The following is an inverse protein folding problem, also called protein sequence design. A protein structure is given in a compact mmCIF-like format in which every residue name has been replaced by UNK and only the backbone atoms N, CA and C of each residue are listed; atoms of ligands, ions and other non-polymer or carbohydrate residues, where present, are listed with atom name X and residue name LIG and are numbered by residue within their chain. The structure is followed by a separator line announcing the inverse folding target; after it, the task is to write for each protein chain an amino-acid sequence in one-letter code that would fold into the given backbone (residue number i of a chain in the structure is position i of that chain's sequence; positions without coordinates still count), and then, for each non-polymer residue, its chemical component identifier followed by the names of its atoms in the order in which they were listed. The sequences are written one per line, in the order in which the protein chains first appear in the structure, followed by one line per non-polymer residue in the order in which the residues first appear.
data_IF_970460237550
#
_entry.id   IF_970460237550
#
_cell.length_a   1.000
_cell.length_b   1.000
_cell.length_c   1.000
_cell.angle_alpha   90.00
_cell.angle_beta   90.00
_cell.angle_gamma   90.00
#
_symmetry.space_group_name_H-M   'P 1'
#
loop_
_entity.id
_entity.type
_entity.pdbx_description
1 polymer ?
#
# COMPACT_ATOMS: atom_id res chain seq x y z
N UNK A 1 -3.89 15.48 -21.86
CA UNK A 1 -4.90 15.89 -20.69
C UNK A 1 -3.69 15.60 -19.29
N UNK A 2 -4.50 16.62 -18.60
CA UNK A 2 -3.40 16.84 -17.48
C UNK A 2 -4.16 16.78 -16.34
N UNK A 3 -3.45 15.47 -15.13
CA UNK A 3 -4.50 15.37 -13.66
C UNK A 3 -3.54 15.90 -12.85
N UNK A 4 -4.79 16.36 -12.38
CA UNK A 4 -4.55 17.57 -10.74
C UNK A 4 -4.28 16.39 -9.60
N UNK A 5 -2.85 16.40 -8.94
CA UNK A 5 -2.46 15.64 -8.09
C UNK A 5 -1.99 16.24 -7.29
N UNK A 6 -2.30 15.48 -5.94
CA UNK A 6 -1.20 16.32 -4.59
C UNK A 6 -0.29 15.34 -3.93
N UNK A 7 0.84 15.69 -3.97
CA UNK A 7 1.75 13.90 -3.21
C UNK A 7 1.60 13.82 -1.81
N UNK A 8 1.63 12.92 -1.25
CA UNK A 8 1.35 11.98 0.07
C UNK A 8 2.81 11.52 0.40
N UNK A 9 3.41 11.94 1.82
CA UNK A 9 4.41 11.00 2.01
C UNK A 9 4.06 9.68 2.67
N UNK A 10 4.58 8.79 2.72
CA UNK A 10 4.19 7.59 2.76
C UNK A 10 5.74 6.34 3.24
N UNK A 11 5.68 5.95 4.03
CA UNK A 11 6.22 4.68 3.40
C UNK A 11 5.62 3.15 3.24
N UNK A 12 6.53 2.53 2.04
CA UNK A 12 5.91 1.47 1.50
C UNK A 12 6.97 0.52 2.17
N UNK A 13 5.88 -0.63 2.46
CA UNK A 13 6.96 -2.17 2.71
C UNK A 13 6.24 -3.23 1.33
N UNK A 14 6.95 -4.29 0.65
CA UNK A 14 6.79 -4.87 -0.12
C UNK A 14 6.76 -6.27 0.86
N UNK A 15 5.65 -7.03 0.68
CA UNK A 15 5.84 -8.17 1.93
C UNK A 15 5.37 -9.46 0.53
N UNK A 16 6.33 -10.79 0.09
CA UNK A 16 6.29 -11.63 -0.74
C UNK A 16 6.59 -12.87 -0.26
N UNK A 17 6.41 -13.79 -1.24
CA UNK A 17 7.10 -15.62 -0.52
C UNK A 17 5.86 -16.22 -0.90
N UNK A 18 5.85 -17.55 -1.01
CA UNK A 18 4.62 -18.25 -1.24
C UNK A 18 3.68 -18.53 0.22
N UNK A 19 3.98 -18.04 1.04
CA UNK A 19 3.58 -18.32 2.76
C UNK A 19 2.93 -16.77 3.32
N UNK A 20 3.47 -15.65 1.99
CA UNK A 20 3.20 -14.46 2.31
C UNK A 20 1.42 -14.10 3.15
N UNK A 21 0.43 -14.78 2.58
CA UNK A 21 -0.84 -14.59 2.15
C UNK A 21 -1.25 -15.13 4.07
N UNK A 22 -0.67 -16.69 4.17
CA UNK A 22 -1.12 -16.90 5.64
C UNK A 22 -0.04 -16.10 6.81
N UNK A 23 1.19 -15.74 6.72
CA UNK A 23 1.61 -15.00 7.76
C UNK A 23 1.25 -13.89 7.78
N UNK A 24 0.73 -12.96 6.99
CA UNK A 24 0.53 -11.84 7.06
C UNK A 24 -1.10 -11.31 7.53
N UNK A 25 -2.13 -12.63 7.30
CA UNK A 25 -3.04 -12.92 7.97
C UNK A 25 -3.03 -13.21 9.65
N UNK A 26 -2.37 -13.86 9.73
CA UNK A 26 -1.71 -14.08 11.21
C UNK A 26 -1.38 -13.00 11.45
N UNK A 27 -1.18 -11.82 11.26
CA UNK A 27 -0.37 -10.67 11.66
C UNK A 27 -1.33 -9.07 11.67
N UNK A 28 -2.22 -9.27 10.89
CA UNK A 28 -2.87 -8.45 9.86
C UNK A 28 -4.78 -8.53 11.06
N UNK A 29 -5.20 -7.20 11.62
CA UNK A 29 -6.70 -7.43 12.10
C UNK A 29 -7.45 -7.30 11.00
N UNK A 30 -7.30 -7.38 9.71
CA UNK A 30 -8.04 -7.72 8.61
C UNK A 30 -8.21 -8.77 7.88
N UNK A 31 -9.50 -8.97 7.67
CA UNK A 31 -9.59 -10.16 6.72
C UNK A 31 -8.70 -10.16 5.11
N UNK A 32 -7.80 -10.30 4.42
CA UNK A 32 -7.13 -10.55 3.64
C UNK A 32 -6.74 -11.67 2.59
N UNK A 33 -7.65 -12.79 2.73
CA UNK A 33 -8.08 -14.06 2.48
C UNK A 33 -8.73 -13.61 1.08
N UNK A 34 -8.47 -14.04 -0.04
CA UNK A 34 -9.14 -14.02 -1.16
C UNK A 34 -9.39 -12.50 -1.55
N UNK A 35 -8.70 -11.49 -1.30
CA UNK A 35 -8.15 -10.72 -2.45
C UNK A 35 -8.11 -10.60 -3.52
N UNK A 36 -8.46 -9.81 -4.67
CA UNK A 36 -8.29 -9.66 -5.59
C UNK A 36 -7.02 -9.31 -6.19
N UNK A 37 -6.23 -9.72 -7.66
CA UNK A 37 -5.20 -8.44 -7.42
C UNK A 37 -5.75 -6.95 -7.74
N UNK A 38 -4.80 -5.60 -7.22
CA UNK A 38 -5.00 -4.38 -7.20
C UNK A 38 -6.39 -4.20 -6.16
N UNK A 39 -6.49 -4.79 -5.53
CA UNK A 39 -7.72 -5.30 -3.86
C UNK A 39 -6.91 -4.47 -3.13
N UNK A 40 -7.42 -3.19 -2.75
CA UNK A 40 -6.77 -2.57 -1.14
C UNK A 40 -7.60 -2.59 0.01
N UNK A 41 -7.28 -2.75 1.51
CA UNK A 41 -7.83 -2.82 2.32
C UNK A 41 -7.01 -2.27 3.45
N UNK A 42 -8.09 -1.55 4.10
CA UNK A 42 -7.32 -0.90 5.72
C UNK A 42 -6.67 -1.84 6.71
N UNK A 43 -6.49 -1.94 7.55
CA UNK A 43 -5.98 -2.76 8.54
C UNK A 43 -5.30 -2.00 9.82
N UNK A 44 -5.06 -2.83 10.93
CA UNK A 44 -4.31 -2.58 11.89
C UNK A 44 -3.20 -3.67 12.29
N UNK A 45 -2.12 -3.05 12.19
CA UNK A 45 -0.75 -3.95 12.84
C UNK A 45 -0.86 -3.97 14.56
N UNK A 46 -0.97 -4.98 15.07
CA UNK A 46 -1.58 -5.15 16.66
C UNK A 46 0.03 -6.04 17.33
N UNK A 47 0.11 -5.36 18.40
CA UNK A 47 0.76 -5.81 19.07
C UNK A 47 -0.07 -7.27 20.37
N UNK A 48 0.27 -7.98 20.79
CA UNK A 48 -0.06 -9.70 21.07
C UNK A 48 -1.03 -8.91 22.35
N UNK A 49 -0.61 -7.58 23.29
CA UNK A 49 -1.52 -6.88 23.82
C UNK A 49 -3.30 -6.32 23.60
N UNK A 50 -2.95 -6.50 21.87
CA UNK A 50 -3.61 -5.68 21.28
C UNK A 50 -4.11 -3.94 21.47
N UNK A 51 -3.10 -3.52 21.28
CA UNK A 51 -2.80 -2.32 21.14
C UNK A 51 -2.05 -1.77 19.75
N UNK A 52 -2.17 -1.02 19.34
CA UNK A 52 -1.95 -0.58 17.85
C UNK A 52 -0.75 -0.35 17.99
N UNK A 53 0.39 -0.85 17.07
CA UNK A 53 1.55 -0.40 16.62
C UNK A 53 1.17 0.65 15.12
N UNK A 54 0.52 -0.08 14.32
CA UNK A 54 0.53 1.15 13.09
C UNK A 54 -1.42 0.62 12.18
N UNK A 55 -1.36 1.93 11.70
CA UNK A 55 -2.57 1.72 11.33
C UNK A 55 -1.99 2.10 9.64
N UNK A 56 -2.28 1.00 8.64
CA UNK A 56 -1.72 0.92 6.91
C UNK A 56 -3.01 0.14 6.41
N UNK A 57 -2.30 0.33 5.03
CA UNK A 57 -3.14 -0.47 4.04
C UNK A 57 -2.37 -1.27 3.29
N UNK A 58 -2.79 -2.24 3.11
CA UNK A 58 -2.44 -3.67 2.58
C UNK A 58 -2.85 -3.65 0.83
N UNK A 59 -2.47 -3.57 -0.21
CA UNK A 59 -3.00 -3.89 -1.40
C UNK A 59 -2.11 -5.42 -2.19
N UNK A 60 -2.89 -6.05 -3.11
CA UNK A 60 -2.17 -7.11 -3.77
C UNK A 60 -1.96 -7.29 -4.80
N UNK A 61 -0.78 -7.13 -5.00
CA UNK A 61 -0.25 -6.73 -6.31
C UNK A 61 -0.40 -7.89 -7.15
N UNK A 62 -0.52 -8.97 -6.74
CA UNK A 62 -0.22 -10.59 -7.41
C UNK A 62 -0.87 -11.79 -6.56
N UNK A 63 -0.45 -12.77 -6.67
CA UNK A 63 -0.40 -13.99 -5.88
C UNK A 63 0.77 -14.15 -5.30
N UNK A 64 0.43 -13.65 -3.27
CA UNK A 64 1.99 -14.25 -2.99
C UNK A 64 2.73 -12.60 -2.50
N UNK A 65 2.31 -11.91 -3.12
CA UNK A 65 2.63 -10.11 -3.52
C UNK A 65 2.32 -9.18 -3.04
N UNK A 66 2.11 -8.44 -1.78
CA UNK A 66 1.49 -7.46 -1.38
C UNK A 66 2.49 -6.12 -1.05
N UNK A 67 1.65 -5.27 -1.17
CA UNK A 67 2.51 -3.57 -1.02
C UNK A 67 1.42 -3.32 0.13
N UNK A 68 2.19 -3.03 1.25
CA UNK A 68 1.74 -1.67 2.68
C UNK A 68 2.08 -0.50 2.28
N UNK A 69 1.21 0.32 2.52
CA UNK A 69 1.80 1.78 2.96
C UNK A 69 1.34 1.94 4.21
N UNK A 70 1.75 3.15 4.87
CA UNK A 70 1.96 3.39 6.17
C UNK A 70 2.69 5.16 5.99
N UNK A 71 2.05 5.36 6.98
CA UNK A 71 2.75 7.31 7.33
C UNK A 71 4.38 7.21 7.42
N UNK A 72 4.72 8.28 6.86
CA UNK A 72 5.51 8.44 6.88
C UNK A 72 6.48 8.39 8.78
N UNK A 73 7.74 7.80 8.06
CA UNK A 73 8.68 7.25 9.54
C UNK A 73 7.91 6.31 10.45
N UNK A 74 6.73 5.17 9.92
CA UNK A 74 6.52 4.70 10.58
C UNK A 74 7.11 2.78 10.04
N UNK A 75 7.42 3.03 9.04
CA UNK A 75 8.63 2.12 8.14
C UNK A 75 9.63 1.26 8.60
N UNK A 76 10.36 1.03 9.38
CA UNK A 76 11.11 0.79 10.06
C UNK A 76 10.66 0.15 11.51
N UNK A 77 9.21 0.88 12.00
CA UNK A 77 8.67 0.41 12.98
C UNK A 77 7.95 -0.99 12.62
N UNK A 78 7.18 -0.80 11.90
CA UNK A 78 6.41 -2.43 10.90
C UNK A 78 7.39 -2.83 10.71
N UNK A 79 8.21 -2.75 9.86
CA UNK A 79 9.18 -3.78 9.56
C UNK A 79 9.74 -4.63 10.50
N UNK A 80 10.35 -3.80 11.56
CA UNK A 80 10.90 -4.44 13.34
C UNK A 80 9.61 -5.60 13.76
N UNK A 81 8.25 -4.99 13.80
CA UNK A 81 7.10 -5.70 14.11
C UNK A 81 7.02 -6.58 13.56
N UNK A 82 6.67 -7.02 12.16
CA UNK A 82 6.21 -7.86 11.17
C UNK A 82 7.85 -8.81 11.53
N UNK A 83 8.99 -8.38 11.18
CA UNK A 83 10.40 -9.30 11.59
C UNK A 83 10.21 -10.35 12.73
N UNK A 84 9.89 -9.45 13.84
CA UNK A 84 9.70 -10.34 15.11
C UNK A 84 9.15 -11.58 14.74
N UNK A 85 7.91 -11.92 14.13
CA UNK A 85 7.02 -12.77 13.58
C UNK A 85 7.65 -13.60 13.29
N UNK A 86 8.71 -13.41 11.84
CA UNK A 86 8.73 -13.98 10.77
C UNK A 86 9.80 -15.21 11.09
N UNK A 87 9.15 -16.67 10.80
CA UNK A 87 9.94 -17.31 11.90
C UNK A 87 9.96 -18.67 10.81
N UNK A 88 11.02 -19.31 9.87
CA UNK A 88 11.02 -20.63 9.33
C UNK A 88 9.94 -20.09 7.93
N UNK A 89 9.37 -19.03 7.76
CA UNK A 89 8.15 -18.95 6.95
C UNK A 89 8.79 -18.25 5.63
N UNK A 90 8.51 -19.32 4.38
CA UNK A 90 8.95 -18.43 3.01
C UNK A 90 8.38 -17.06 2.59
N UNK A 91 8.64 -15.76 3.56
CA UNK A 91 8.14 -14.75 3.16
C UNK A 91 9.26 -14.15 3.61
N UNK A 92 9.72 -12.61 2.91
CA UNK A 92 10.27 -11.23 2.54
C UNK A 92 9.99 -10.66 3.08
N UNK A 93 10.03 -9.34 3.68
CA UNK A 93 9.41 -8.22 4.07
C UNK A 93 10.39 -7.16 3.68
N UNK A 94 10.72 -6.30 2.76
CA UNK A 94 11.63 -5.34 2.50
C UNK A 94 10.94 -3.80 2.26
N UNK A 95 11.53 -2.60 2.57
CA UNK A 95 10.99 -1.28 2.21
C UNK A 95 11.31 -1.01 1.23
N UNK A 96 10.47 -0.18 0.67
CA UNK A 96 10.54 0.51 -1.39
C UNK A 96 10.86 1.85 -0.75
N UNK A 97 11.34 2.73 -1.86
CA UNK A 97 11.29 3.65 -2.55
C UNK A 97 10.19 3.95 -3.33
N UNK A 98 8.74 4.33 -2.78
CA UNK A 98 7.48 4.40 -3.90
C UNK A 98 7.11 5.63 -3.46
N UNK A 99 6.71 6.04 -3.94
CA UNK A 99 6.01 7.86 -3.96
C UNK A 99 4.66 7.50 -4.64
N UNK A 100 3.41 8.28 -3.73
CA UNK A 100 1.82 8.55 -3.44
C UNK A 100 1.51 9.81 -3.80
N UNK A 101 0.66 9.56 -4.97
CA UNK A 101 0.55 10.67 -5.57
C UNK A 101 -1.45 10.83 -5.73
N UNK A 102 -2.24 10.99 -4.87
CA UNK A 102 -3.82 11.19 -4.73
C UNK A 102 -4.31 12.50 -5.69
N UNK A 103 -5.08 11.78 -6.33
CA UNK A 103 -6.23 12.51 -7.50
C UNK A 103 -7.35 13.18 -6.33
N UNK A 104 -7.78 14.37 -7.08
CA UNK A 104 -8.95 14.01 -5.77
C UNK A 104 -10.57 14.68 -7.14
N UNK A 105 -11.05 13.54 -7.03
CA UNK A 105 -12.48 13.52 -8.40
C UNK A 105 -12.76 12.61 -9.06
N UNK A 106 -13.38 12.63 -9.76
CA UNK A 106 -13.87 11.15 -10.96
C UNK A 106 -13.40 11.01 -11.97
N UNK A 107 -12.37 11.97 -12.55
CA UNK A 107 -11.56 11.81 -13.52
C UNK A 107 -10.95 10.01 -13.77
N UNK A 108 -12.16 9.34 -14.01
CA UNK A 108 -11.55 7.45 -14.10
C UNK A 108 -10.84 7.66 -15.36
N UNK A 109 -9.65 8.30 -15.36
CA UNK A 109 -8.54 8.20 -16.56
C UNK A 109 -8.12 6.68 -16.40
N UNK A 110 -8.64 5.71 -17.55
CA UNK A 110 -7.29 4.59 -17.50
C UNK A 110 -6.82 4.71 -18.11
N UNK A 111 -5.81 5.28 -17.47
CA UNK A 111 -4.44 5.55 -18.13
C UNK A 111 -3.60 4.25 -17.78
N UNK A 112 -3.35 3.72 -18.45
CA UNK A 112 -2.39 2.55 -18.27
C UNK A 112 -0.90 2.95 -18.24
N UNK A 113 -0.62 3.78 -16.62
CA UNK A 113 0.98 4.08 -16.46
C UNK A 113 1.36 2.98 -16.42
N UNK A 114 2.50 2.71 -16.68
CA UNK A 114 3.59 1.77 -16.98
C UNK A 114 4.15 2.14 -15.22
N UNK A 115 4.36 0.45 -14.41
CA UNK A 115 4.77 1.12 -13.06
C UNK A 115 4.12 1.39 -12.45
N UNK A 116 2.63 1.62 -12.25
CA UNK A 116 1.55 2.40 -11.33
C UNK A 116 1.11 1.59 -10.90
N UNK A 117 0.38 1.54 -9.32
CA UNK A 117 -0.37 0.80 -8.92
C UNK A 117 -1.48 2.07 -8.88
N UNK A 118 -2.92 1.53 -9.30
CA UNK A 118 -3.68 2.62 -8.96
C UNK A 118 -5.02 2.09 -7.84
N UNK A 119 -5.12 2.85 -6.97
CA UNK A 119 -5.68 2.37 -5.83
C UNK A 119 -7.05 3.53 -5.74
N UNK A 120 -8.38 3.35 -6.57
CA UNK A 120 -9.45 3.81 -6.63
C UNK A 120 -10.22 3.50 -5.16
N UNK A 121 -10.69 4.40 -4.33
CA UNK A 121 -11.40 4.86 -3.27
C UNK A 121 -12.66 6.18 -3.06
N UNK A 122 -13.78 5.69 -2.20
CA UNK A 122 -14.76 6.81 -2.30
C UNK A 122 -14.70 7.06 -0.55
N UNK A 123 -14.82 8.48 0.02
CA UNK A 123 -14.88 9.01 1.89
C UNK A 123 -15.39 10.47 1.27
N UNK A 124 -15.97 9.98 1.87
CA UNK A 124 -17.25 11.28 2.34
C UNK A 124 -17.97 11.83 1.34
N UNK A 125 -18.11 10.88 0.56
CA UNK A 125 -18.89 11.10 -1.38
C UNK A 125 -17.94 12.31 -1.96
N UNK A 126 -16.41 12.12 -1.33
CA UNK A 126 -15.20 12.38 -2.71
C UNK A 126 -14.85 11.17 -2.83
N UNK A 127 -14.68 11.01 -4.18
CA UNK A 127 -13.74 9.79 -4.88
C UNK A 127 -12.13 10.28 -5.48
N UNK A 128 -10.97 9.40 -4.86
CA UNK A 128 -10.19 9.56 -4.73
C UNK A 128 -9.40 8.71 -5.80
N UNK A 129 -8.21 8.86 -6.34
CA UNK A 129 -7.22 7.81 -7.10
C UNK A 129 -6.27 7.68 -6.52
N UNK A 130 -5.62 7.11 -5.83
CA UNK A 130 -4.02 6.74 -5.01
C UNK A 130 -3.40 6.32 -6.11
N UNK A 131 -2.32 7.03 -6.80
CA UNK A 131 -1.43 6.36 -7.33
C UNK A 131 0.17 6.27 -7.16
N UNK A 132 0.62 5.28 -6.66
CA UNK A 132 1.90 4.27 -6.20
C UNK A 132 2.48 3.95 -7.76
N UNK A 133 4.23 5.19 -7.49
CA UNK A 133 5.05 4.28 -8.61
C UNK A 133 6.28 4.22 -7.56
N UNK A 134 6.53 3.40 -8.68
CA UNK A 134 8.24 2.62 -8.10
C UNK A 134 9.45 3.35 -8.53
N UNK A 135 9.12 4.80 -9.01
CA UNK A 135 10.42 5.51 -9.48
C UNK A 135 9.77 7.11 -9.34
N UNK A 136 9.96 7.96 -8.51
CA UNK A 136 10.04 9.72 -8.96
C UNK A 136 9.65 9.91 -10.20
N UNK A 137 10.40 9.30 -11.08
CA UNK A 137 10.03 9.82 -12.61
C UNK A 137 8.64 9.90 -12.77
N UNK A 138 8.40 10.98 -12.48
CA UNK A 138 7.07 11.77 -13.33
C UNK A 138 6.73 11.39 -14.41
N UNK A 139 5.48 10.45 -14.01
CA UNK A 139 5.08 9.87 -15.48
C UNK A 139 4.55 11.49 -16.36
N UNK A 140 4.74 11.63 -18.21
CA UNK A 140 3.92 12.72 -18.31
C UNK A 140 2.64 12.46 -18.65
N UNK A 141 1.74 13.14 -17.82
CA UNK A 141 0.14 13.60 -17.64
C UNK A 141 -0.22 13.73 -16.48
N UNK A 142 0.58 13.86 -15.55
CA UNK A 142 0.15 14.44 -14.01
C UNK A 142 0.68 16.24 -13.65
N UNK A 143 -0.22 17.02 -12.91
CA UNK A 143 0.13 18.31 -12.58
C UNK A 143 0.31 18.46 -11.58
N UNK A 144 1.11 18.96 -10.65
CA UNK A 144 1.52 18.70 -9.17
C UNK A 144 0.80 20.25 -8.64
N UNK A 145 -0.73 19.78 -7.92
CA UNK A 145 -0.93 20.83 -6.90
C UNK A 145 -0.22 21.06 -5.72
N UNK A 146 -0.10 22.38 -5.56
CA UNK A 146 0.25 23.16 -4.33
C UNK A 146 -0.03 22.85 -3.27
#
# INVERSE_FOLDING_TARGET
MKIDVVKREKDFLRVSGTEAESYLQGQLSQDIEGMSDGEARFTFLLQPSGKVDAWLRITRQAQNDYLLDVDKNYGELVLARLKRFLLRTDCRVEILNYFLYTEIGNSRNENDFVDCIAIPYSWFGFEFTDYIFKSDSFSEGFTLID
#
